data_IF_301312558644
#
_entry.id   IF_301312558644
#
_cell.length_a   1.000
_cell.length_b   1.000
_cell.length_c   1.000
_cell.angle_alpha   90.00
_cell.angle_beta   90.00
_cell.angle_gamma   90.00
#
_symmetry.space_group_name_H-M   'P 1'
#
loop_
_entity.id
_entity.type
_entity.pdbx_description
1 polymer ?
#
# COMPACT_ATOMS: atom_id res chain seq x y z
N UNK A 1 -32.32 5.71 -12.36
CA UNK A 1 -30.60 5.35 -11.68
C UNK A 1 -30.75 6.60 -10.80
N UNK A 2 -30.05 6.85 -9.17
CA UNK A 2 -29.58 7.37 -8.61
C UNK A 2 -28.09 7.14 -8.17
N UNK A 3 -27.65 8.11 -7.50
CA UNK A 3 -26.28 7.68 -6.57
C UNK A 3 -26.65 6.99 -5.52
N UNK A 4 -28.32 7.01 -4.67
CA UNK A 4 -28.49 6.02 -4.06
C UNK A 4 -28.97 4.95 -4.20
N UNK A 5 -28.64 3.39 -4.02
CA UNK A 5 -29.49 2.39 -4.33
C UNK A 5 -30.13 1.99 -2.89
N UNK A 6 -31.82 2.05 -3.54
CA UNK A 6 -32.53 2.25 -2.71
C UNK A 6 -33.01 0.27 -2.26
N UNK A 7 -33.22 -0.33 -3.39
CA UNK A 7 -33.55 -1.44 -3.64
C UNK A 7 -32.76 -2.50 -4.00
N UNK A 8 -31.31 -2.47 -4.34
CA UNK A 8 -30.53 -3.08 -5.08
C UNK A 8 -29.98 -4.19 -4.36
N UNK A 9 -30.57 -5.39 -4.98
CA UNK A 9 -30.17 -6.72 -4.15
C UNK A 9 -28.34 -6.67 -3.95
N UNK A 10 -28.58 -7.17 -2.41
CA UNK A 10 -26.86 -7.76 -2.28
C UNK A 10 -26.38 -9.08 -2.20
N UNK A 11 -25.34 -9.33 -3.22
CA UNK A 11 -25.23 -10.76 -3.33
C UNK A 11 -23.66 -10.75 -2.81
N UNK A 12 -23.38 -11.88 -1.79
CA UNK A 12 -22.54 -12.32 -1.27
C UNK A 12 -21.49 -13.73 -2.50
N UNK A 13 -20.35 -12.72 -2.98
CA UNK A 13 -19.49 -13.70 -3.67
C UNK A 13 -18.37 -14.54 -2.98
N UNK A 14 -17.90 -15.55 -2.50
CA UNK A 14 -16.69 -16.37 -2.66
C UNK A 14 -16.19 -16.72 -3.62
N UNK A 15 -14.98 -16.67 -3.99
CA UNK A 15 -13.93 -16.78 -4.90
C UNK A 15 -12.66 -17.25 -4.17
N UNK A 16 -12.28 -18.15 -4.76
CA UNK A 16 -10.64 -19.02 -4.61
C UNK A 16 -10.28 -19.06 -6.09
N UNK A 17 -9.20 -18.79 -6.41
CA UNK A 17 -8.09 -19.46 -7.00
C UNK A 17 -6.32 -19.58 -6.96
N UNK A 18 -5.43 -20.46 -7.11
CA UNK A 18 -4.14 -20.36 -7.11
C UNK A 18 -3.66 -18.72 -7.42
N UNK A 19 -3.54 -18.34 -6.72
CA UNK A 19 -2.36 -16.94 -6.35
C UNK A 19 -1.00 -17.29 -6.67
N UNK A 20 -0.16 -16.88 -7.81
CA UNK A 20 1.37 -16.98 -7.62
C UNK A 20 2.03 -15.86 -6.66
N UNK A 21 3.24 -15.49 -7.19
CA UNK A 21 3.61 -13.74 -6.73
C UNK A 21 3.10 -12.62 -7.65
N UNK A 22 2.51 -11.67 -6.70
CA UNK A 22 1.79 -10.57 -7.24
C UNK A 22 2.83 -9.54 -8.30
N UNK A 23 4.49 -9.43 -7.54
CA UNK A 23 5.34 -9.25 -8.37
C UNK A 23 6.59 -10.00 -9.11
N UNK A 24 5.95 -11.33 -9.40
CA UNK A 24 6.85 -12.23 -9.73
C UNK A 24 8.08 -12.90 -8.56
N UNK A 25 8.29 -13.81 -8.90
CA UNK A 25 9.54 -14.48 -7.88
C UNK A 25 11.27 -13.84 -8.15
N UNK A 26 11.15 -13.18 -9.57
CA UNK A 26 12.41 -12.22 -9.62
C UNK A 26 12.39 -10.91 -8.86
N UNK A 27 10.90 -10.15 -8.98
CA UNK A 27 10.60 -9.37 -8.12
C UNK A 27 10.80 -9.30 -5.99
N UNK A 28 10.39 -10.43 -6.24
CA UNK A 28 10.96 -11.52 -4.70
C UNK A 28 11.93 -11.70 -4.08
N UNK A 29 13.03 -12.02 -5.47
CA UNK A 29 14.30 -12.48 -5.14
C UNK A 29 14.91 -11.04 -4.76
N UNK A 30 14.85 -10.40 -5.93
CA UNK A 30 16.03 -9.04 -6.31
C UNK A 30 15.59 -7.67 -6.01
N UNK A 31 14.19 -7.22 -5.53
CA UNK A 31 13.43 -6.64 -5.38
C UNK A 31 13.05 -5.74 -6.81
N UNK A 32 12.13 -4.66 -6.62
CA UNK A 32 11.49 -4.08 -7.89
C UNK A 32 11.92 -2.41 -7.84
N UNK A 33 12.05 -1.61 -8.81
CA UNK A 33 11.72 -0.39 -9.14
C UNK A 33 10.22 0.42 -8.67
N UNK A 34 10.63 1.06 -8.16
CA UNK A 34 8.94 1.75 -7.48
C UNK A 34 9.39 2.79 -7.65
N UNK A 35 8.35 3.97 -8.33
CA UNK A 35 7.86 5.32 -8.86
C UNK A 35 7.08 6.13 -7.38
N UNK A 36 7.72 7.15 -7.21
CA UNK A 36 6.47 7.76 -6.36
C UNK A 36 5.85 8.75 -7.14
N UNK A 37 4.58 8.28 -7.45
CA UNK A 37 3.46 8.50 -8.41
C UNK A 37 3.20 10.04 -8.05
N UNK A 38 2.55 10.61 -9.06
CA UNK A 38 1.93 11.90 -8.98
C UNK A 38 0.67 12.30 -8.56
N UNK A 39 -0.08 10.79 -8.13
CA UNK A 39 -1.55 10.63 -8.18
C UNK A 39 -1.45 10.35 -6.61
N UNK A 40 -1.90 11.60 -5.12
CA UNK A 40 -2.03 10.93 -4.15
C UNK A 40 -2.84 9.86 -3.68
N UNK A 41 -3.03 9.27 -2.29
CA UNK A 41 -3.83 8.57 -1.74
C UNK A 41 -5.07 9.35 -1.43
N UNK A 42 -6.51 9.11 -1.84
CA UNK A 42 -7.88 9.76 -1.29
C UNK A 42 -7.68 9.70 0.04
N UNK A 43 -7.51 11.42 0.58
CA UNK A 43 -7.79 11.60 1.97
C UNK A 43 -9.33 10.87 2.29
N UNK A 44 -8.80 10.34 3.82
CA UNK A 44 -10.15 9.35 4.90
C UNK A 44 -11.29 9.87 4.44
N UNK A 45 -11.44 11.47 4.72
CA UNK A 45 -12.54 12.01 4.58
C UNK A 45 -13.77 12.10 3.66
N UNK A 46 -12.47 11.85 2.41
CA UNK A 46 -13.34 11.67 0.77
C UNK A 46 -13.41 10.56 0.61
N UNK A 47 -13.41 9.41 0.51
CA UNK A 47 -13.33 7.98 0.50
C UNK A 47 -13.15 7.40 1.81
N UNK A 48 -13.97 5.78 1.28
CA UNK A 48 -13.75 4.73 2.80
C UNK A 48 -12.21 4.10 2.28
N UNK A 49 -11.01 4.85 2.72
CA UNK A 49 -10.00 4.47 2.42
C UNK A 49 -9.19 3.13 3.25
N UNK A 50 -9.82 2.93 4.53
CA UNK A 50 -9.35 2.25 5.20
C UNK A 50 -10.17 0.22 4.41
N UNK A 51 -11.77 0.57 3.88
CA UNK A 51 -12.62 -0.35 3.20
C UNK A 51 -11.42 -0.67 1.80
N UNK A 52 -11.99 -2.38 1.41
CA UNK A 52 -11.15 -2.72 0.07
C UNK A 52 -12.38 -2.48 -0.70
N UNK A 53 -12.43 -1.26 -1.15
CA UNK A 53 -13.77 -0.76 -1.75
C UNK A 53 -13.30 -0.73 -3.38
N UNK A 54 -14.12 -1.30 -4.57
CA UNK A 54 -13.32 -1.29 -5.58
C UNK A 54 -13.15 -0.04 -6.78
N UNK A 55 -13.99 0.73 -5.67
CA UNK A 55 -14.26 2.64 -6.26
C UNK A 55 -12.14 3.19 -5.90
N UNK A 56 -12.00 2.88 -4.90
CA UNK A 56 -10.39 3.44 -4.24
C UNK A 56 -9.63 2.53 -4.93
N UNK A 57 -10.05 1.86 -6.15
CA UNK A 57 -8.82 1.53 -6.91
C UNK A 57 -8.62 1.52 -7.98
N UNK A 58 -9.56 2.75 -8.61
CA UNK A 58 -8.98 3.43 -9.52
C UNK A 58 -8.40 4.48 -9.97
N UNK A 59 -8.37 5.28 -8.43
CA UNK A 59 -6.71 6.03 -7.82
C UNK A 59 -5.37 5.18 -8.36
N UNK A 60 -5.62 3.73 -7.51
CA UNK A 60 -4.13 2.87 -7.55
C UNK A 60 -3.94 2.57 -8.92
N UNK A 61 -5.31 2.39 -9.91
CA UNK A 61 -4.83 2.09 -11.24
C UNK A 61 -4.21 3.20 -12.28
N UNK A 62 -4.49 4.43 -11.67
CA UNK A 62 -3.74 6.01 -12.29
C UNK A 62 -2.35 5.28 -12.02
N UNK A 63 -1.87 5.75 -10.95
CA UNK A 63 -0.91 5.68 -10.43
C UNK A 63 -0.08 4.35 -10.99
N UNK A 64 -0.39 3.17 -10.56
CA UNK A 64 0.33 1.52 -11.75
C UNK A 64 0.64 2.04 -12.90
N UNK A 65 -0.46 2.80 -13.92
CA UNK A 65 -0.18 2.54 -15.17
C UNK A 65 0.93 4.18 -15.36
N UNK A 66 0.89 5.02 -14.63
CA UNK A 66 1.65 6.01 -14.66
C UNK A 66 3.31 5.53 -14.17
N UNK A 67 3.40 4.26 -13.49
CA UNK A 67 4.87 3.93 -12.94
C UNK A 67 5.18 2.68 -14.18
N UNK A 68 4.37 2.35 -14.49
CA UNK A 68 4.79 0.61 -15.63
C UNK A 68 4.71 1.76 -17.27
N UNK A 69 4.28 2.97 -17.12
CA UNK A 69 4.54 3.59 -18.55
C UNK A 69 6.09 4.73 -18.47
N UNK A 70 6.62 4.54 -17.27
CA UNK A 70 7.87 5.18 -17.00
C UNK A 70 8.81 4.27 -16.96
N UNK A 71 8.50 3.03 -16.83
CA UNK A 71 9.49 1.60 -16.94
C UNK A 71 9.97 1.30 -15.17
N UNK A 72 8.79 2.19 -14.75
CA UNK A 72 8.97 1.14 -13.34
C UNK A 72 8.19 0.16 -12.82
N UNK A 73 8.15 -0.76 -11.98
CA UNK A 73 7.44 -2.10 -11.11
C UNK A 73 6.43 -1.99 -11.09
N UNK A 74 6.17 -0.56 -10.02
CA UNK A 74 5.26 -0.29 -9.03
C UNK A 74 5.15 0.94 -8.51
N UNK A 75 4.08 1.62 -8.08
CA UNK A 75 3.73 2.97 -7.27
C UNK A 75 4.04 2.71 -6.08
N UNK A 76 4.67 4.03 -6.07
CA UNK A 76 4.29 4.06 -4.33
C UNK A 76 3.38 5.61 -4.31
N UNK A 77 2.05 5.73 -3.24
CA UNK A 77 1.68 6.81 -3.21
C UNK A 77 1.66 7.80 -1.78
N UNK A 78 1.93 8.70 -2.52
CA UNK A 78 1.56 9.81 -0.89
C UNK A 78 0.43 10.06 -0.63
N UNK A 79 -0.22 10.28 0.84
CA UNK A 79 -1.35 10.91 1.49
C UNK A 79 -0.92 12.39 0.85
N UNK A 80 -2.55 12.92 1.24
CA UNK A 80 -2.80 14.50 0.74
C UNK A 80 -1.79 15.32 1.82
N UNK A 81 -0.84 14.95 2.53
CA UNK A 81 -0.08 15.76 3.21
C UNK A 81 1.74 15.33 2.74
N UNK A 82 2.01 14.84 2.04
CA UNK A 82 2.69 14.38 1.18
C UNK A 82 3.78 13.47 1.99
N UNK A 83 3.55 12.32 3.19
CA UNK A 83 3.87 11.88 3.33
C UNK A 83 4.03 9.99 2.78
N UNK A 84 5.06 9.45 2.80
CA UNK A 84 4.64 7.95 2.29
C UNK A 84 3.34 7.44 2.92
N UNK A 85 2.48 7.12 1.64
CA UNK A 85 1.34 5.96 2.05
C UNK A 85 1.13 4.54 1.66
N UNK A 86 1.13 4.09 0.69
CA UNK A 86 1.32 2.55 0.19
C UNK A 86 1.62 2.35 -1.12
N UNK A 87 1.67 1.13 -1.23
CA UNK A 87 2.07 0.56 -2.94
C UNK A 87 0.42 1.28 -3.75
N UNK A 88 0.48 0.92 -5.07
CA UNK A 88 -0.94 0.91 -5.89
C UNK A 88 -1.61 0.00 -5.45
N UNK A 89 -1.05 -1.44 -4.85
CA UNK A 89 -2.24 -2.31 -3.94
C UNK A 89 -1.28 -2.91 -2.57
N UNK A 90 -0.59 -2.65 -2.33
CA UNK A 90 0.52 -2.98 -1.14
C UNK A 90 0.41 -2.38 0.16
N UNK A 91 0.36 -2.56 1.21
CA UNK A 91 0.99 -1.74 2.42
C UNK A 91 2.57 -2.05 1.94
N UNK A 92 3.47 -0.73 2.93
CA UNK A 92 4.78 -0.44 2.65
C UNK A 92 5.38 -1.20 3.76
N UNK A 93 6.39 -1.47 4.74
CA UNK A 93 7.26 -1.12 5.61
C UNK A 93 8.83 -0.77 5.52
N UNK A 94 9.33 -0.39 6.58
CA UNK A 94 10.26 0.18 6.39
C UNK A 94 11.07 -0.46 7.19
N UNK A 95 12.66 -1.28 7.07
CA UNK A 95 13.09 -2.04 8.33
C UNK A 95 14.42 -1.49 8.47
N UNK A 96 14.59 -0.84 9.64
CA UNK A 96 15.94 0.18 9.83
C UNK A 96 16.71 -0.16 11.55
N UNK A 97 17.61 -0.68 11.46
CA UNK A 97 18.49 -0.80 12.74
C UNK A 97 17.03 -1.49 13.77
N UNK A 98 17.13 -2.96 13.12
CA UNK A 98 15.95 -3.92 13.71
C UNK A 98 14.63 -3.66 14.22
N UNK A 99 14.00 -2.08 13.58
CA UNK A 99 12.87 -1.70 13.78
C UNK A 99 12.00 -1.36 12.58
N UNK A 100 10.69 -2.06 12.92
CA UNK A 100 9.77 -1.90 11.63
C UNK A 100 8.92 -0.80 11.60
N UNK A 101 9.04 0.16 10.42
CA UNK A 101 8.17 1.05 10.61
C UNK A 101 6.95 1.08 9.22
N UNK A 102 5.54 1.23 9.56
CA UNK A 102 4.80 1.62 8.64
C UNK A 102 3.98 2.59 8.68
N UNK A 103 3.26 3.13 7.44
CA UNK A 103 2.73 4.67 7.62
C UNK A 103 0.95 3.99 8.56
N UNK A 104 0.60 5.59 9.04
CA UNK A 104 -0.37 5.14 9.70
C UNK A 104 -1.73 4.69 8.93
N UNK A 105 -2.83 3.99 9.38
CA UNK A 105 -3.72 3.69 9.08
C UNK A 105 -5.30 4.74 8.45
N UNK A 106 -4.54 5.99 8.65
CA UNK A 106 -5.35 7.38 8.41
C UNK A 106 -4.84 7.56 6.85
N UNK A 107 -4.29 6.88 6.00
CA UNK A 107 -4.03 6.96 4.61
C UNK A 107 -3.54 5.95 3.65
N UNK A 108 -4.01 4.78 4.70
CA UNK A 108 -3.79 3.21 3.86
C UNK A 108 -4.88 2.49 4.11
N UNK A 109 -4.66 1.36 3.37
CA UNK A 109 -5.64 0.41 3.51
C UNK A 109 -4.99 -0.82 4.96
N UNK A 110 -6.56 -0.43 6.17
CA UNK A 110 -6.25 -2.05 6.60
C UNK A 110 -5.95 -3.23 6.56
N UNK A 111 -5.09 -3.44 5.84
CA UNK A 111 -4.96 -4.80 4.99
C UNK A 111 -4.49 -6.07 5.95
N UNK A 112 -5.19 -7.17 5.81
CA UNK A 112 -5.37 -8.20 6.77
C UNK A 112 -3.51 -8.97 6.99
N UNK A 113 -3.05 -8.57 5.54
CA UNK A 113 -1.46 -8.88 5.66
C UNK A 113 -0.41 -8.22 6.45
N UNK A 114 -0.87 -6.90 6.50
CA UNK A 114 -0.49 -5.67 7.25
C UNK A 114 -0.67 -6.09 9.13
N UNK A 115 -1.96 -6.22 8.95
CA UNK A 115 -2.05 -7.01 10.39
C UNK A 115 -1.16 -8.36 11.14
N UNK A 116 -1.39 -9.25 10.34
CA UNK A 116 -0.60 -10.56 10.34
C UNK A 116 0.67 -10.00 10.68
N UNK A 117 1.48 -9.63 9.78
CA UNK A 117 3.01 -8.83 9.68
C UNK A 117 2.92 -7.81 10.91
N UNK A 118 2.59 -6.94 11.33
CA UNK A 118 2.50 -6.32 12.65
C UNK A 118 2.56 -7.50 13.92
N UNK A 119 1.59 -8.09 13.79
CA UNK A 119 1.13 -9.06 15.12
C UNK A 119 2.80 -9.99 14.97
N UNK A 120 3.28 -10.30 13.76
CA UNK A 120 4.55 -11.87 13.77
C UNK A 120 5.65 -10.69 14.16
N UNK A 121 5.70 -9.50 13.65
CA UNK A 121 6.78 -8.58 14.00
C UNK A 121 7.23 -8.82 15.48
N UNK A 122 5.82 -8.56 16.48
CA UNK A 122 5.73 -8.07 17.93
C UNK A 122 5.90 -9.50 18.60
N UNK A 123 5.55 -10.95 18.39
CA UNK A 123 5.82 -11.95 18.57
C UNK A 123 7.17 -12.46 18.91
N UNK A 124 7.85 -12.18 17.59
CA UNK A 124 9.23 -11.90 17.41
C UNK A 124 10.59 -10.95 18.18
N UNK A 125 9.62 -10.11 18.77
CA UNK A 125 10.84 -8.87 19.67
C UNK A 125 10.97 -7.74 18.59
N UNK A 126 10.64 -7.90 17.37
CA UNK A 126 10.92 -6.53 16.72
C UNK A 126 10.10 -5.35 17.50
N UNK A 127 10.82 -4.11 17.30
CA UNK A 127 9.85 -2.78 17.54
C UNK A 127 9.44 -2.81 16.40
N UNK A 128 8.19 -2.26 16.28
CA UNK A 128 6.93 -1.63 15.37
C UNK A 128 6.89 -0.53 15.51
N UNK A 129 6.21 0.15 14.83
CA UNK A 129 6.11 1.77 14.83
C UNK A 129 5.47 2.34 13.36
N UNK A 130 4.11 2.35 13.59
CA UNK A 130 3.53 3.07 13.09
C UNK A 130 2.74 4.34 12.65
N UNK A 131 3.93 5.18 12.06
CA UNK A 131 4.34 6.48 11.93
C UNK A 131 3.96 7.39 10.73
N UNK A 132 3.98 7.98 10.33
CA UNK A 132 4.51 9.35 9.12
C UNK A 132 5.88 9.13 8.98
N UNK A 133 5.93 8.42 7.27
CA UNK A 133 7.21 8.56 7.14
C UNK A 133 7.38 9.30 5.84
N UNK A 134 8.47 11.14 5.74
CA UNK A 134 8.52 11.41 4.91
C UNK A 134 9.40 10.80 3.73
N UNK A 135 9.10 11.98 2.48
CA UNK A 135 9.78 11.27 1.32
C UNK A 135 11.20 11.02 1.64
N UNK A 136 12.14 11.85 2.15
CA UNK A 136 13.21 11.98 2.55
C UNK A 136 13.54 10.88 2.95
N UNK A 137 13.16 10.58 4.63
CA UNK A 137 13.42 8.67 5.20
C UNK A 137 12.93 8.07 4.05
N UNK A 138 12.02 8.37 3.51
CA UNK A 138 12.43 6.96 2.46
C UNK A 138 13.15 6.52 1.27
N UNK A 139 13.25 8.20 0.61
CA UNK A 139 14.88 7.79 -0.07
C UNK A 139 15.93 7.53 0.89
N UNK A 140 16.55 8.42 1.54
CA UNK A 140 17.21 7.41 2.52
C UNK A 140 17.19 5.89 2.86
N UNK A 141 16.42 5.80 3.23
CA UNK A 141 16.20 4.12 3.27
C UNK A 141 16.33 3.32 2.44
N UNK A 142 16.17 3.76 1.09
CA UNK A 142 16.08 3.18 -0.29
C UNK A 142 17.49 3.01 -0.70
N UNK A 143 18.34 3.95 -0.33
CA UNK A 143 19.44 4.18 -1.02
C UNK A 143 20.68 3.30 0.34
N UNK A 144 20.12 3.09 1.71
CA UNK A 144 21.08 2.48 2.04
C UNK A 144 20.77 0.67 2.50
N UNK A 145 19.70 0.30 0.98
CA UNK A 145 19.09 -1.10 1.11
C UNK A 145 18.45 -1.18 2.59
N UNK A 146 17.53 -0.49 2.93
CA UNK A 146 16.98 -1.01 4.35
C UNK A 146 15.41 -0.82 4.13
N UNK A 147 14.67 -0.85 3.25
CA UNK A 147 13.08 -0.73 2.63
C UNK A 147 13.47 -1.79 1.81
N UNK A 148 12.06 -2.91 2.06
CA UNK A 148 11.69 -4.15 2.11
C UNK A 148 10.30 -4.28 1.61
#
# INVERSE_FOLDING_TARGET
MGVFPKENPINVIIAVWPWGSYLGDEGMKNGIRVKISSFSRPHINATMVRAKTVANYANSLLAKREALKDGYDEAALLDTDGYVAEGSGENIFMVRNGKIKTPPLTAILEGITLDSILQLAVDRGYTVAQRKVTLEEWRSGVESGEIV
#
